data_IF_995120468011
#
_entry.id   IF_995120468011
#
_cell.length_a   1.000
_cell.length_b   1.000
_cell.length_c   1.000
_cell.angle_alpha   90.00
_cell.angle_beta   90.00
_cell.angle_gamma   90.00
#
_symmetry.space_group_name_H-M   'P 1'
#
loop_
_entity.id
_entity.type
_entity.pdbx_description
1 polymer ?
#
# COMPACT_ATOMS: atom_id res chain seq x y z
N UNK A 1 21.88 26.33 16.59
CA UNK A 1 21.82 25.17 16.41
C UNK A 1 20.96 24.11 16.09
N UNK A 2 19.83 24.41 14.76
CA UNK A 2 18.67 23.45 14.19
C UNK A 2 18.75 22.07 13.66
N UNK A 3 19.94 21.77 13.77
CA UNK A 3 20.51 20.92 12.57
C UNK A 3 20.99 19.55 13.08
N UNK A 4 21.36 19.02 14.06
CA UNK A 4 21.44 18.21 14.74
C UNK A 4 20.52 16.96 14.92
N UNK A 5 20.52 15.85 14.00
CA UNK A 5 19.36 14.80 14.19
C UNK A 5 19.07 14.12 15.76
N UNK A 6 19.92 14.37 16.23
CA UNK A 6 19.80 14.02 17.76
C UNK A 6 19.09 15.08 18.42
N UNK A 7 18.67 16.13 18.44
CA UNK A 7 18.40 17.27 18.90
C UNK A 7 16.78 17.18 18.37
N UNK A 8 16.23 16.90 17.15
CA UNK A 8 14.87 16.96 16.45
C UNK A 8 14.14 15.81 17.35
N UNK A 9 15.05 14.41 17.76
CA UNK A 9 14.32 13.22 18.26
C UNK A 9 13.83 13.63 19.69
N UNK A 10 15.23 14.49 20.83
CA UNK A 10 14.62 15.32 21.95
C UNK A 10 13.30 16.00 21.94
N UNK A 11 13.20 17.20 20.72
CA UNK A 11 12.12 18.31 20.52
C UNK A 11 10.98 17.59 20.22
N UNK A 12 10.58 16.38 19.69
CA UNK A 12 9.52 15.44 19.42
C UNK A 12 9.14 15.05 20.55
N UNK A 13 9.87 14.19 21.39
CA UNK A 13 9.58 13.18 22.64
C UNK A 13 9.14 14.77 23.81
N UNK A 14 9.90 16.03 23.89
CA UNK A 14 9.56 17.31 24.27
C UNK A 14 8.20 17.32 24.19
N UNK A 15 8.12 17.31 22.47
CA UNK A 15 6.48 17.97 22.82
C UNK A 15 5.34 17.02 22.62
N UNK A 16 5.81 15.57 22.56
CA UNK A 16 5.02 14.39 23.35
C UNK A 16 4.03 14.70 24.77
N UNK A 17 5.71 15.23 25.61
CA UNK A 17 5.36 14.93 27.21
C UNK A 17 4.78 15.84 27.67
N UNK A 18 4.94 16.78 26.82
CA UNK A 18 3.61 18.60 26.76
C UNK A 18 2.52 18.10 26.51
N UNK A 19 2.38 17.28 25.78
CA UNK A 19 0.58 16.82 25.64
C UNK A 19 0.62 17.73 23.57
N UNK A 20 1.80 17.35 23.30
CA UNK A 20 1.20 17.50 21.78
C UNK A 20 0.96 16.52 20.95
N UNK A 21 0.20 16.73 19.67
CA UNK A 21 -0.43 15.51 18.84
C UNK A 21 -1.96 14.96 19.38
N UNK A 22 -2.78 15.95 19.35
CA UNK A 22 -4.27 16.03 20.22
C UNK A 22 -4.98 15.60 18.68
N UNK A 23 -4.14 15.99 17.59
CA UNK A 23 -4.71 15.36 16.44
C UNK A 23 -4.16 14.38 15.41
N UNK A 24 -3.24 14.02 15.83
CA UNK A 24 -2.59 12.95 15.04
C UNK A 24 -1.51 13.89 13.68
N UNK A 25 -1.66 15.35 13.93
CA UNK A 25 -0.91 16.17 13.18
C UNK A 25 0.85 16.09 12.79
N UNK A 26 1.58 15.67 13.96
CA UNK A 26 2.61 15.64 13.67
C UNK A 26 3.17 14.69 12.86
N UNK A 27 2.18 13.12 13.28
CA UNK A 27 2.57 11.70 12.60
C UNK A 27 2.02 12.07 11.35
N UNK A 28 1.03 12.41 10.68
CA UNK A 28 0.68 13.16 9.54
C UNK A 28 1.70 14.00 8.52
N UNK A 29 2.24 15.24 9.37
CA UNK A 29 3.50 15.81 9.38
C UNK A 29 4.54 15.31 8.91
N UNK A 30 5.12 13.92 9.82
CA UNK A 30 6.34 13.79 9.41
C UNK A 30 6.22 11.98 8.43
N UNK A 31 5.19 12.07 8.28
CA UNK A 31 4.78 10.74 7.14
C UNK A 31 4.77 11.27 5.74
N UNK A 32 4.44 12.72 5.32
CA UNK A 32 5.04 13.77 4.46
C UNK A 32 6.01 14.09 4.14
N UNK A 33 6.70 14.55 5.54
CA UNK A 33 7.88 14.54 4.95
C UNK A 33 8.98 13.50 4.75
N UNK A 34 9.24 12.10 5.44
CA UNK A 34 9.27 11.36 5.22
C UNK A 34 9.04 11.06 3.33
N UNK A 35 8.01 11.28 2.85
CA UNK A 35 7.57 10.84 1.75
C UNK A 35 8.69 11.95 0.70
N UNK A 36 8.92 13.17 0.90
CA UNK A 36 9.58 14.34 0.31
C UNK A 36 11.33 14.26 -0.13
N UNK A 37 11.75 13.71 1.48
CA UNK A 37 13.41 13.55 1.90
C UNK A 37 13.13 11.80 2.38
N UNK A 38 12.98 10.87 1.50
CA UNK A 38 13.53 9.44 1.49
C UNK A 38 15.09 9.03 2.06
N UNK A 39 15.51 10.29 1.77
CA UNK A 39 17.21 9.83 2.76
C UNK A 39 17.63 11.18 3.86
N UNK A 40 16.91 11.53 4.15
CA UNK A 40 16.97 12.93 5.04
C UNK A 40 17.70 14.34 4.00
N UNK A 41 18.03 14.14 2.96
CA UNK A 41 17.98 15.34 1.84
C UNK A 41 17.37 16.73 2.14
N UNK A 42 17.61 17.52 2.05
CA UNK A 42 17.68 18.86 2.45
C UNK A 42 16.26 18.97 1.33
N UNK A 43 15.14 19.74 1.81
CA UNK A 43 14.16 19.93 1.10
C UNK A 43 14.81 21.23 0.29
N UNK A 44 14.98 21.65 -0.72
CA UNK A 44 15.23 22.57 -1.61
C UNK A 44 14.18 23.08 -1.93
N UNK A 45 14.39 24.78 -1.28
CA UNK A 45 12.85 25.34 -2.28
C UNK A 45 12.57 25.92 -3.27
N UNK A 46 12.48 25.20 -4.10
CA UNK A 46 12.46 25.41 -5.42
C UNK A 46 11.54 26.78 -5.69
N UNK A 47 11.56 27.91 -6.24
CA UNK A 47 10.70 29.10 -6.53
C UNK A 47 9.50 28.48 -7.25
N UNK A 48 8.77 29.38 -7.65
CA UNK A 48 7.40 29.51 -8.12
C UNK A 48 7.88 29.07 -9.66
N UNK A 49 7.74 27.53 -10.04
CA UNK A 49 8.13 26.94 -11.04
C UNK A 49 7.28 25.61 -11.36
N UNK A 50 7.40 25.30 -12.80
CA UNK A 50 6.25 24.34 -13.14
C UNK A 50 5.88 22.78 -11.51
N UNK A 51 4.37 22.86 -11.12
CA UNK A 51 4.13 22.13 -10.24
C UNK A 51 5.10 21.21 -9.99
N UNK A 52 5.63 20.52 -9.01
CA UNK A 52 6.59 19.48 -8.79
C UNK A 52 5.15 18.11 -8.60
N UNK A 53 4.39 18.59 -8.42
CA UNK A 53 3.11 17.28 -8.21
C UNK A 53 2.76 17.23 -9.80
N UNK A 54 3.61 16.31 -10.71
CA UNK A 54 3.30 15.35 -11.83
C UNK A 54 1.92 14.70 -11.11
N UNK A 55 1.38 13.43 -11.84
CA UNK A 55 0.96 12.01 -11.48
C UNK A 55 1.48 11.68 -10.48
N UNK A 56 0.83 11.58 -8.94
CA UNK A 56 1.55 10.36 -7.65
C UNK A 56 1.70 9.39 -8.16
N UNK A 57 2.97 8.92 -8.80
CA UNK A 57 3.28 7.48 -9.23
C UNK A 57 3.82 6.99 -7.57
N UNK A 58 2.86 6.13 -7.46
CA UNK A 58 2.96 5.29 -6.34
C UNK A 58 3.95 4.06 -6.69
N UNK A 59 5.30 3.57 -5.94
CA UNK A 59 5.96 2.60 -5.78
C UNK A 59 5.62 1.17 -5.03
N UNK A 60 4.17 0.78 -4.82
CA UNK A 60 3.81 -0.61 -4.40
C UNK A 60 4.83 -1.82 -4.96
N UNK A 61 5.12 -2.35 -3.64
CA UNK A 61 5.58 -4.10 -3.47
C UNK A 61 4.98 -4.72 -4.66
N UNK A 62 5.68 -5.30 -5.78
CA UNK A 62 6.29 -5.56 -7.10
C UNK A 62 4.97 -6.91 -7.22
N UNK A 63 4.58 -7.44 -6.00
CA UNK A 63 3.45 -8.94 -6.04
C UNK A 63 2.49 -8.02 -5.82
N UNK A 64 2.21 -6.47 -5.13
CA UNK A 64 0.92 -6.11 -4.52
C UNK A 64 0.36 -5.34 -6.03
N UNK A 65 1.26 -5.08 -7.11
CA UNK A 65 1.09 -4.54 -8.06
C UNK A 65 0.58 -5.32 -9.02
N UNK A 66 0.92 -6.01 -9.30
CA UNK A 66 0.40 -7.44 -10.09
C UNK A 66 -0.96 -7.66 -9.42
N UNK A 67 -0.85 -8.27 -8.19
CA UNK A 67 -2.55 -8.79 -7.63
C UNK A 67 -3.40 -7.52 -8.08
N UNK A 68 -3.14 -6.20 -7.54
CA UNK A 68 -4.10 -5.02 -8.08
C UNK A 68 -4.34 -4.50 -9.21
N UNK A 69 -3.71 -4.99 -10.38
CA UNK A 69 -3.43 -4.49 -11.68
C UNK A 69 -4.51 -5.89 -12.44
N UNK A 70 -4.35 -7.03 -12.17
CA UNK A 70 -5.16 -8.68 -12.17
C UNK A 70 -6.36 -8.04 -11.63
N UNK A 71 -6.80 -7.99 -10.18
CA UNK A 71 -8.06 -7.37 -9.62
C UNK A 71 -8.92 -6.29 -10.39
N UNK A 72 -8.07 -5.36 -10.82
CA UNK A 72 -8.39 -3.95 -11.45
C UNK A 72 -9.43 -4.37 -12.81
N UNK A 73 -8.51 -5.30 -13.66
CA UNK A 73 -8.94 -5.67 -14.53
C UNK A 73 -10.22 -6.53 -14.75
N UNK A 74 -9.82 -7.61 -14.04
CA UNK A 74 -11.13 -8.69 -13.58
C UNK A 74 -12.40 -7.53 -13.37
N UNK A 75 -12.09 -6.48 -12.65
CA UNK A 75 -13.56 -5.83 -12.13
C UNK A 75 -14.21 -4.88 -13.13
N UNK A 76 -13.48 -4.23 -14.05
CA UNK A 76 -13.46 -3.67 -15.15
C UNK A 76 -14.09 -4.41 -16.42
N UNK A 77 -13.88 -6.07 -16.61
CA UNK A 77 -14.39 -6.79 -17.37
C UNK A 77 -15.81 -7.15 -17.05
N UNK A 78 -16.07 -7.10 -15.89
CA UNK A 78 -17.12 -7.53 -14.81
C UNK A 78 -18.23 -6.67 -14.67
N UNK A 79 -18.04 -5.43 -15.63
CA UNK A 79 -19.03 -4.33 -16.24
C UNK A 79 -19.50 -3.39 -14.47
N UNK A 80 -18.40 -4.15 -13.97
CA UNK A 80 -18.53 -2.62 -12.44
C UNK A 80 -18.11 -1.27 -13.32
N UNK A 81 -18.61 -0.22 -12.18
CA UNK A 81 -17.96 0.94 -12.23
C UNK A 81 -16.89 1.26 -12.35
N UNK A 82 -16.11 1.69 -13.27
CA UNK A 82 -14.62 1.73 -13.42
C UNK A 82 -13.86 2.55 -13.11
N UNK A 83 -15.15 3.78 -12.30
CA UNK A 83 -14.36 4.91 -11.58
C UNK A 83 -14.10 4.18 -10.11
N UNK A 84 -14.70 3.09 -9.92
CA UNK A 84 -14.45 2.80 -8.29
C UNK A 84 -13.74 1.65 -8.41
N UNK A 85 -13.16 1.16 -9.13
CA UNK A 85 -12.07 -0.15 -9.67
C UNK A 85 -10.79 0.53 -9.64
N UNK A 86 -10.78 2.05 -10.28
CA UNK A 86 -9.31 3.18 -10.08
C UNK A 86 -8.95 3.21 -9.29
N UNK A 87 -10.20 3.67 -8.39
CA UNK A 87 -9.92 4.84 -7.24
C UNK A 87 -9.13 3.47 -6.21
N UNK A 88 -10.08 1.90 -6.10
CA UNK A 88 -9.94 1.06 -5.13
C UNK A 88 -7.97 0.92 -5.46
N UNK A 89 -8.08 0.46 -7.01
CA UNK A 89 -6.50 0.00 -7.48
C UNK A 89 -5.31 1.59 -6.82
N UNK A 90 -5.57 2.52 -7.16
CA UNK A 90 -4.73 3.61 -6.64
C UNK A 90 -4.22 3.76 -5.35
N UNK A 91 -5.71 3.76 -4.42
CA UNK A 91 -5.35 3.65 -2.84
C UNK A 91 -4.99 2.64 -2.32
N UNK A 92 -5.23 0.77 -3.21
CA UNK A 92 -3.67 -0.11 -2.89
C UNK A 92 -2.88 0.02 -3.45
N UNK A 93 -2.70 0.66 -4.55
CA UNK A 93 -1.19 0.96 -4.67
C UNK A 93 -0.59 1.79 -3.53
N UNK A 94 -1.03 3.02 -3.23
CA UNK A 94 -0.74 3.95 -2.32
C UNK A 94 -0.23 3.02 -0.79
N UNK A 95 -1.11 2.49 -0.03
CA UNK A 95 -1.02 1.60 1.05
C UNK A 95 0.34 1.01 0.94
N UNK A 96 0.20 -0.03 -0.36
CA UNK A 96 1.97 -1.35 -0.40
C UNK A 96 2.79 -0.38 -0.65
N UNK A 97 2.82 1.16 -1.25
CA UNK A 97 4.04 1.86 -1.38
C UNK A 97 4.13 3.03 0.04
N UNK A 98 3.10 2.73 0.63
CA UNK A 98 3.17 3.04 2.05
C UNK A 98 4.02 2.24 2.87
N UNK A 99 3.84 0.99 3.11
CA UNK A 99 4.32 -0.28 3.92
C UNK A 99 5.70 -0.78 3.28
N UNK A 100 5.89 -0.58 2.01
CA UNK A 100 7.59 -0.28 1.58
C UNK A 100 8.33 0.72 2.35
N UNK A 101 7.57 1.86 1.96
CA UNK A 101 8.72 2.94 3.11
C UNK A 101 8.65 2.97 4.44
N UNK A 102 7.59 2.47 4.89
CA UNK A 102 7.51 1.76 6.49
C UNK A 102 8.39 0.94 7.09
N UNK A 103 9.07 0.12 5.74
CA UNK A 103 9.52 -1.14 6.03
C UNK A 103 9.01 -2.19 6.58
N UNK A 104 7.65 -2.58 6.11
CA UNK A 104 6.86 -3.54 6.42
C UNK A 104 6.25 -4.21 5.07
N UNK A 105 5.97 -5.07 5.59
CA UNK A 105 5.78 -6.81 4.45
C UNK A 105 4.59 -6.08 3.63
N UNK A 106 4.39 -6.76 2.25
CA UNK A 106 3.26 -6.44 1.60
C UNK A 106 1.75 -6.69 2.00
N UNK A 107 1.08 -6.09 0.99
CA UNK A 107 -0.18 -6.53 1.38
C UNK A 107 -0.50 -8.03 1.30
N UNK A 108 -0.59 -8.61 -0.18
CA UNK A 108 -0.69 -10.03 -0.81
C UNK A 108 0.34 -11.21 0.47
N UNK A 109 1.74 -10.89 0.92
CA UNK A 109 1.98 -11.67 1.93
C UNK A 109 1.43 -11.69 3.11
N UNK A 110 0.96 -10.64 3.80
CA UNK A 110 -0.11 -10.90 4.94
C UNK A 110 -1.28 -11.33 4.75
N UNK A 111 -1.92 -10.83 3.95
CA UNK A 111 -3.32 -11.21 3.49
C UNK A 111 -3.73 -13.07 2.86
N UNK A 112 -2.50 -13.47 2.37
CA UNK A 112 -2.08 -14.95 2.82
C UNK A 112 -1.37 -15.62 3.87
N UNK A 113 -1.26 -15.23 4.83
CA UNK A 113 -0.33 -15.17 5.94
C UNK A 113 -1.05 -15.87 7.21
N UNK A 114 -0.47 -15.99 8.43
CA UNK A 114 -1.07 -16.34 9.62
C UNK A 114 -1.76 -15.25 10.21
N UNK A 115 -2.36 -15.68 11.04
CA UNK A 115 -3.60 -14.87 11.66
C UNK A 115 -2.99 -13.22 12.57
N UNK A 116 -1.52 -13.56 13.02
CA UNK A 116 -0.85 -12.60 13.17
C UNK A 116 -0.07 -11.29 11.99
N UNK A 117 -0.47 -12.09 10.81
CA UNK A 117 0.24 -11.54 9.82
C UNK A 117 -0.83 -10.22 9.60
N UNK A 118 -2.14 -11.02 9.80
CA UNK A 118 -3.56 -10.55 9.35
C UNK A 118 -4.03 -9.45 9.79
N UNK A 119 -3.23 -9.73 11.60
CA UNK A 119 -3.46 -8.68 12.69
C UNK A 119 -2.67 -7.56 12.46
N UNK A 120 -1.54 -7.79 12.35
CA UNK A 120 -0.59 -7.06 11.69
C UNK A 120 -0.59 -5.82 10.66
N UNK A 121 -0.98 -6.43 9.57
CA UNK A 121 -1.70 -5.77 8.32
C UNK A 121 -2.86 -4.90 8.44
N UNK A 122 -3.89 -5.12 9.84
CA UNK A 122 -4.79 -4.35 10.19
C UNK A 122 -4.22 -3.20 10.84
N UNK A 123 -3.62 -3.26 11.97
CA UNK A 123 -3.07 -2.01 12.42
C UNK A 123 -2.13 -1.27 11.70
N UNK A 124 -1.48 -1.81 10.35
CA UNK A 124 -0.43 -1.01 9.86
C UNK A 124 -1.85 -0.13 9.34
N UNK A 125 -2.71 -0.94 8.46
CA UNK A 125 -3.91 -0.03 7.86
C UNK A 125 -4.61 0.81 8.35
N UNK A 126 -4.80 0.84 10.33
CA UNK A 126 -4.83 2.14 10.79
C UNK A 126 -3.95 2.81 10.76
N UNK A 127 -2.75 3.04 11.26
CA UNK A 127 -1.35 4.10 10.97
C UNK A 127 -1.45 4.86 9.57
N UNK A 128 -1.65 3.90 8.56
CA UNK A 128 -1.64 4.81 7.04
C UNK A 128 -2.73 5.57 6.98
N UNK A 129 -4.15 5.67 7.38
CA UNK A 129 -5.62 5.95 7.42
C UNK A 129 -4.94 7.26 8.66
N UNK A 130 -4.17 7.13 9.33
CA UNK A 130 -4.02 8.06 10.98
C UNK A 130 -2.84 9.21 9.58
N UNK A 131 -2.19 8.97 9.28
CA UNK A 131 -0.95 9.36 8.49
C UNK A 131 -1.22 10.09 7.30
N UNK A 132 -2.27 9.47 6.19
CA UNK A 132 -2.57 10.12 5.14
C UNK A 132 -3.92 10.40 5.34
N UNK A 133 -4.96 10.17 5.86
CA UNK A 133 -6.21 10.67 6.19
C UNK A 133 -7.35 9.48 6.26
N UNK A 134 -8.30 10.13 6.15
CA UNK A 134 -9.83 8.55 5.83
C UNK A 134 -9.43 8.17 4.34
N UNK A 135 -8.79 6.94 3.90
CA UNK A 135 -8.44 5.98 2.37
C UNK A 135 -9.26 4.99 3.00
N UNK A 136 -9.92 4.61 1.91
CA UNK A 136 -10.70 3.28 1.48
C UNK A 136 -9.84 2.70 1.08
N UNK A 137 -9.34 1.60 1.43
CA UNK A 137 -8.30 0.66 0.66
C UNK A 137 -9.53 -0.58 0.81
N UNK A 138 -9.99 -1.30 -0.35
CA UNK A 138 -11.31 -2.29 -0.24
C UNK A 138 -9.98 -3.82 -0.02
N UNK A 139 -9.26 -3.89 0.90
CA UNK A 139 -8.53 -5.13 1.58
C UNK A 139 -9.35 -6.83 1.32
N UNK A 140 -10.44 -6.50 1.96
CA UNK A 140 -11.56 -8.10 1.81
C UNK A 140 -11.62 -7.90 0.19
N UNK A 141 -11.52 -7.07 -0.72
CA UNK A 141 -11.65 -7.67 -2.58
C UNK A 141 -10.48 -8.38 -2.88
N UNK A 142 -9.30 -7.77 -2.13
CA UNK A 142 -7.99 -8.42 -2.76
C UNK A 142 -8.24 -10.09 -1.84
N UNK A 143 -8.54 -10.25 -1.02
CA UNK A 143 -9.10 -11.48 0.08
C UNK A 143 -9.19 -12.58 -1.23
N UNK A 144 -10.78 -12.04 -1.14
CA UNK A 144 -11.82 -12.62 -2.17
C UNK A 144 -10.95 -13.04 -3.30
N UNK A 145 -10.04 -11.53 -4.17
CA UNK A 145 -9.09 -12.57 -5.40
C UNK A 145 -8.67 -13.70 -4.85
N UNK A 146 -7.26 -13.35 -4.07
CA UNK A 146 -6.33 -14.28 -4.12
C UNK A 146 -7.11 -15.59 -3.65
N UNK A 147 -8.79 -15.26 -2.51
CA UNK A 147 -8.60 -16.57 -2.61
C UNK A 147 -9.75 -17.66 -3.51
N UNK A 148 -10.23 -16.84 -4.70
CA UNK A 148 -10.57 -17.65 -6.20
C UNK A 148 -9.41 -17.89 -6.70
N UNK A 149 -8.54 -17.05 -7.18
CA UNK A 149 -7.63 -17.57 -7.28
C UNK A 149 -6.95 -18.97 -7.09
N UNK A 150 -6.66 -19.18 -5.49
CA UNK A 150 -6.03 -20.54 -5.05
C UNK A 150 -6.65 -21.88 -5.64
N UNK A 151 -8.29 -21.33 -5.26
CA UNK A 151 -9.14 -22.35 -6.11
C UNK A 151 -8.84 -22.91 -7.47
N UNK A 152 -8.86 -21.57 -8.09
CA UNK A 152 -8.32 -22.11 -10.15
C UNK A 152 -7.17 -22.63 -9.62
N UNK A 153 -6.17 -22.53 -8.83
CA UNK A 153 -4.82 -23.01 -9.58
C UNK A 153 -4.88 -24.46 -8.61
N UNK A 154 -5.75 -25.03 -7.87
CA UNK A 154 -6.32 -26.65 -7.86
C UNK A 154 -6.55 -27.61 -8.57
N UNK A 155 -6.40 -27.10 -9.51
CA UNK A 155 -7.01 -27.53 -10.86
C UNK A 155 -5.89 -28.55 -11.84
N UNK A 156 -5.80 -30.11 -10.93
CA UNK A 156 -4.80 -30.63 -11.18
C UNK A 156 -5.20 -31.21 -12.64
N UNK A 157 -5.42 -30.83 -13.92
CA UNK A 157 -5.74 -31.61 -15.18
C UNK A 157 -5.75 -33.04 -14.91
N UNK A 158 -6.87 -33.65 -15.28
CA UNK A 158 -6.94 -35.04 -14.77
C UNK A 158 -5.73 -36.06 -15.61
N UNK A 159 -5.75 -37.30 -14.97
CA UNK A 159 -4.43 -37.64 -15.62
C UNK A 159 -4.83 -38.66 -17.33
N UNK A 160 -6.23 -38.34 -17.54
CA UNK A 160 -7.03 -38.97 -18.60
C UNK A 160 -7.13 -38.32 -19.43
N UNK A 161 -6.91 -37.18 -19.66
CA UNK A 161 -7.00 -36.43 -20.95
C UNK A 161 -5.91 -36.41 -21.62
N UNK A 162 -4.61 -37.42 -21.45
CA UNK A 162 -3.65 -37.34 -22.24
C UNK A 162 -3.57 -38.73 -23.72
N UNK A 163 -5.60 -39.16 -23.96
CA UNK A 163 -4.78 -40.06 -24.68
C UNK A 163 -6.18 -39.81 -25.80
N UNK A 164 -6.05 -38.68 -26.51
CA UNK A 164 -6.91 -38.47 -27.79
C UNK A 164 -5.89 -37.26 -28.85
N UNK A 165 -4.44 -38.09 -28.80
CA UNK A 165 -3.82 -37.57 -30.37
C UNK A 165 -2.86 -38.62 -30.10
N UNK A 166 -3.28 -40.11 -31.23
CA UNK A 166 -2.48 -40.79 -31.79
C UNK A 166 -3.37 -42.05 -32.74
N UNK A 167 -4.45 -41.49 -33.05
CA UNK A 167 -5.79 -42.02 -34.03
C UNK A 167 -5.86 -41.49 -35.14
N UNK A 168 -5.27 -40.29 -35.74
CA UNK A 168 -5.71 -39.51 -37.15
C UNK A 168 -3.98 -39.53 -37.63
#
# INVERSE_FOLDING_TARGET
LLNDPDSLAGDIADYWANGGDDRKRLNSALSHFRRLSPEGQELQAVGPGPRLMGRRIHDPYPDDALIIEALANEERSKLRPVSTSRKNASNQRKFSAWLKREGRESIVSRLTGTDEQQRSLQEDFRKFTEAEGKVVVSLDRLRQYLGAESQLKQHHPYPDDARIIDDL
#
